data_IF_743393092328
#
_entry.id   IF_743393092328
#
_cell.length_a   1.000
_cell.length_b   1.000
_cell.length_c   1.000
_cell.angle_alpha   90.00
_cell.angle_beta   90.00
_cell.angle_gamma   90.00
#
_symmetry.space_group_name_H-M   'P 1'
#
loop_
_entity.id
_entity.type
_entity.pdbx_description
1 polymer ?
#
# COMPACT_ATOMS: atom_id res chain seq x y z
N UNK A 1 9.60 -13.17 13.83
CA UNK A 1 8.69 -12.01 13.64
C UNK A 1 7.29 -12.71 13.55
N UNK A 2 6.01 -12.73 14.44
CA UNK A 2 4.59 -13.09 14.45
C UNK A 2 3.59 -12.15 14.19
N UNK A 3 3.32 -11.99 12.94
CA UNK A 3 2.03 -10.91 12.76
C UNK A 3 0.97 -10.55 12.62
N UNK A 4 0.93 -9.56 13.32
CA UNK A 4 -0.54 -9.39 14.28
C UNK A 4 -1.32 -8.82 13.61
N UNK A 5 -2.62 -8.75 12.62
CA UNK A 5 -3.01 -8.48 11.92
C UNK A 5 -3.82 -7.20 12.48
N UNK A 6 -3.57 -6.03 11.65
CA UNK A 6 -4.05 -4.31 12.02
C UNK A 6 -5.42 -4.43 12.49
N UNK A 7 -6.03 -3.90 13.91
CA UNK A 7 -7.64 -3.16 13.94
C UNK A 7 -7.85 -3.02 12.09
N UNK A 8 -9.13 -2.54 12.13
CA UNK A 8 -9.86 -2.38 10.96
C UNK A 8 -10.86 -1.91 11.27
N UNK A 9 -11.40 -0.59 10.25
CA UNK A 9 -12.59 -0.28 10.15
C UNK A 9 -13.60 -0.65 8.99
N UNK A 10 -14.89 -0.73 8.84
CA UNK A 10 -15.97 -0.86 8.09
C UNK A 10 -15.51 -0.11 6.59
N UNK A 11 -15.62 -0.39 5.68
CA UNK A 11 -15.58 0.71 4.92
C UNK A 11 -16.73 0.45 3.49
N UNK A 12 -17.55 1.20 3.15
CA UNK A 12 -18.33 1.26 2.27
C UNK A 12 -18.04 2.30 0.96
N UNK A 13 -18.19 2.15 -0.78
CA UNK A 13 -17.65 3.05 -1.43
C UNK A 13 -19.01 2.28 -2.41
N UNK A 14 -20.29 3.17 -2.86
CA UNK A 14 -21.29 2.48 -3.84
C UNK A 14 -21.31 0.59 -3.59
N UNK A 15 -20.93 0.18 -4.36
CA UNK A 15 -21.28 -1.40 -4.34
C UNK A 15 -19.74 -2.36 -4.02
N UNK A 16 -18.75 -1.35 -3.93
CA UNK A 16 -17.32 -1.74 -2.79
C UNK A 16 -17.46 -1.73 -1.33
N UNK A 17 -17.44 -2.99 -0.54
CA UNK A 17 -17.79 -3.19 0.61
C UNK A 17 -16.17 -3.99 0.72
N UNK A 18 -15.65 -3.49 2.27
CA UNK A 18 -14.16 -3.83 2.66
C UNK A 18 -13.87 -3.84 4.02
N UNK A 19 -12.96 -3.98 4.86
CA UNK A 19 -12.51 -3.62 6.14
C UNK A 19 -10.97 -3.00 5.85
N UNK A 20 -10.62 -2.29 6.09
CA UNK A 20 -9.62 -1.04 5.78
C UNK A 20 -8.75 -1.01 7.07
N UNK A 21 -7.14 -1.32 7.05
CA UNK A 21 -6.48 -0.89 8.42
C UNK A 21 -6.61 0.11 9.36
N UNK A 22 -6.59 0.47 10.72
CA UNK A 22 -6.94 1.48 11.29
C UNK A 22 -5.29 2.41 10.83
N UNK A 23 -5.29 3.70 11.50
CA UNK A 23 -4.12 4.42 11.40
C UNK A 23 -3.29 4.51 10.65
N UNK A 24 -4.08 4.35 9.05
CA UNK A 24 -3.28 4.70 7.81
C UNK A 24 -4.04 6.05 7.23
N UNK A 25 -3.20 6.64 6.16
CA UNK A 25 -3.30 7.23 5.53
C UNK A 25 -3.80 6.80 4.08
N UNK A 26 -4.67 6.95 3.35
CA UNK A 26 -5.48 6.63 1.92
C UNK A 26 -5.36 7.54 0.89
N UNK A 27 -4.41 7.15 -0.16
CA UNK A 27 -4.56 8.12 -0.93
C UNK A 27 -5.61 7.53 -2.53
N UNK A 28 -6.10 8.73 -3.83
CA UNK A 28 -6.31 8.17 -4.42
C UNK A 28 -6.01 7.14 -5.60
N UNK A 29 -4.38 6.87 -5.40
CA UNK A 29 -4.10 5.71 -6.39
C UNK A 29 -4.03 4.76 -5.90
N UNK A 30 -4.52 4.25 -5.01
CA UNK A 30 -5.06 3.23 -4.51
C UNK A 30 -3.79 2.81 -3.39
N UNK A 31 -3.20 3.58 -3.35
CA UNK A 31 -2.24 3.10 -1.78
C UNK A 31 -2.91 3.56 -0.46
N UNK A 32 -2.18 2.96 0.62
CA UNK A 32 -1.73 3.10 1.87
C UNK A 32 -0.50 3.36 2.61
N UNK A 33 -0.97 4.14 3.45
CA UNK A 33 0.84 4.88 3.90
C UNK A 33 0.20 5.23 5.02
N UNK A 34 1.45 4.38 6.17
CA UNK A 34 1.89 3.99 7.64
C UNK A 34 2.97 4.93 8.01
N UNK A 35 2.74 6.00 8.83
CA UNK A 35 4.60 6.36 9.09
C UNK A 35 5.04 5.31 10.24
N UNK A 36 6.25 5.27 10.50
CA UNK A 36 7.18 4.34 11.20
C UNK A 36 7.67 5.05 12.49
N UNK A 37 7.97 4.24 13.24
CA UNK A 37 8.37 5.15 14.94
C UNK A 37 9.53 5.87 14.32
N UNK A 38 10.52 5.58 12.96
CA UNK A 38 11.25 6.51 13.04
C UNK A 38 10.84 7.85 11.82
N UNK A 39 10.59 9.01 12.59
CA UNK A 39 10.17 10.37 11.61
C UNK A 39 10.34 10.47 10.21
N UNK A 40 9.27 10.44 9.49
CA UNK A 40 9.60 10.52 8.18
C UNK A 40 10.39 9.58 7.30
N UNK A 41 10.08 8.22 7.80
CA UNK A 41 9.65 7.21 7.56
C UNK A 41 8.44 6.60 7.39
N UNK A 42 7.94 6.75 6.02
CA UNK A 42 6.77 5.66 5.81
C UNK A 42 6.83 4.44 4.94
N UNK A 43 5.85 3.41 5.60
CA UNK A 43 5.51 2.04 4.99
C UNK A 43 4.61 2.48 4.09
N UNK A 44 4.16 2.00 2.52
CA UNK A 44 3.61 1.91 1.66
C UNK A 44 2.89 0.83 1.64
N UNK A 45 1.53 0.37 1.01
CA UNK A 45 1.60 -0.91 0.03
C UNK A 45 0.00 -0.79 -0.22
N UNK A 46 -0.31 -1.46 -0.84
CA UNK A 46 -2.06 -1.38 -2.08
C UNK A 46 -3.11 -1.74 -0.58
N UNK A 47 -4.17 -0.81 -1.44
CA UNK A 47 -5.32 -1.26 -1.03
C UNK A 47 -5.74 -2.17 -1.08
N UNK A 48 -7.06 -3.08 0.00
CA UNK A 48 -7.53 -4.28 -0.66
C UNK A 48 -8.59 -3.91 -1.92
N UNK A 49 -8.50 -2.36 -2.51
CA UNK A 49 -9.33 -2.47 -3.09
C UNK A 49 -8.26 -3.06 -4.96
N UNK A 50 -7.07 -2.28 -4.85
CA UNK A 50 -6.12 -2.32 -5.77
C UNK A 50 -5.77 -3.83 -5.73
N UNK A 51 -5.07 -4.62 -4.53
CA UNK A 51 -5.16 -6.26 -4.62
C UNK A 51 -6.42 -6.92 -5.48
N UNK A 52 -7.53 -6.35 -5.49
CA UNK A 52 -8.07 -7.28 -6.06
C UNK A 52 -8.63 -6.86 -7.14
N UNK A 53 -8.17 -5.52 -7.63
CA UNK A 53 -8.33 -5.25 -9.03
C UNK A 53 -7.25 -5.95 -10.18
N UNK A 54 -6.06 -5.79 -9.14
CA UNK A 54 -4.55 -6.68 -9.93
C UNK A 54 -5.34 -8.19 -9.96
N UNK A 55 -5.72 -8.69 -9.09
CA UNK A 55 -6.30 -10.29 -9.41
C UNK A 55 -4.86 -10.91 -8.16
N UNK A 56 -4.53 -12.04 -8.84
CA UNK A 56 -3.41 -12.77 -8.21
C UNK A 56 -1.75 -12.35 -8.18
N UNK A 57 -1.48 -11.58 -6.75
CA UNK A 57 0.17 -11.12 -7.20
C UNK A 57 1.09 -12.29 -7.94
N UNK A 58 1.77 -11.93 -9.30
CA UNK A 58 2.49 -13.07 -9.78
C UNK A 58 3.29 -12.77 -9.55
N UNK A 59 4.25 -11.28 -10.14
CA UNK A 59 5.56 -10.91 -9.74
C UNK A 59 5.69 -9.37 -9.64
N UNK A 60 7.06 -8.77 -9.00
CA UNK A 60 7.23 -7.34 -8.62
C UNK A 60 8.21 -6.93 -8.16
N UNK A 61 8.85 -6.16 -8.94
CA UNK A 61 10.43 -5.72 -8.74
C UNK A 61 10.52 -4.58 -8.37
N UNK A 62 11.94 -3.68 -8.11
CA UNK A 62 12.31 -2.36 -7.87
C UNK A 62 13.40 -2.29 -8.69
N UNK A 63 12.94 -0.88 -9.82
CA UNK A 63 14.16 -0.32 -10.70
C UNK A 63 14.99 0.35 -9.44
N UNK A 64 14.54 1.32 -8.46
CA UNK A 64 15.15 1.76 -7.42
C UNK A 64 15.76 0.82 -6.68
N UNK A 65 17.28 1.28 -6.01
CA UNK A 65 18.04 0.39 -4.65
C UNK A 65 17.37 1.35 -3.39
N UNK A 66 17.60 0.10 -2.53
CA UNK A 66 17.62 1.19 -0.97
C UNK A 66 18.78 2.64 -0.93
N UNK A 67 17.80 3.61 -0.14
CA UNK A 67 18.88 4.12 0.07
C UNK A 67 18.47 5.47 -0.98
N UNK A 68 18.67 4.97 -2.61
CA UNK A 68 18.59 5.79 -3.57
C UNK A 68 17.28 7.05 -3.73
N UNK A 69 17.74 7.73 -3.81
CA UNK A 69 16.58 9.09 -3.74
C UNK A 69 15.77 9.21 -4.98
N UNK A 70 14.47 9.66 -5.01
CA UNK A 70 13.30 9.53 -5.98
C UNK A 70 12.67 11.06 -5.99
N UNK A 71 11.82 11.12 -7.15
CA UNK A 71 11.27 12.00 -7.49
C UNK A 71 9.71 11.94 -7.53
N UNK A 72 8.99 13.13 -7.26
CA UNK A 72 7.69 13.15 -7.47
C UNK A 72 7.26 12.83 -9.05
N UNK A 73 5.83 11.30 -9.05
CA UNK A 73 6.16 11.31 -10.03
C UNK A 73 6.95 10.12 -10.79
N UNK A 74 8.18 9.87 -10.74
CA UNK A 74 9.33 8.72 -10.86
C UNK A 74 8.52 6.93 -10.65
N UNK A 75 8.48 6.60 -11.96
CA UNK A 75 8.66 5.02 -11.46
C UNK A 75 9.57 4.66 -10.70
N UNK A 76 9.16 3.23 -10.10
CA UNK A 76 10.14 2.94 -9.33
C UNK A 76 10.35 1.50 -8.91
N UNK A 77 9.76 0.99 -10.06
CA UNK A 77 9.10 -0.55 -10.33
C UNK A 77 7.79 -0.95 -10.90
N UNK A 78 7.56 -2.24 -10.63
CA UNK A 78 6.62 -2.73 -11.31
C UNK A 78 5.99 -4.02 -10.84
N UNK A 79 5.03 -3.93 -10.95
CA UNK A 79 3.84 -5.54 -10.47
C UNK A 79 2.84 -5.79 -11.61
N UNK A 80 2.61 -7.40 -11.48
CA UNK A 80 2.14 -7.98 -12.41
C UNK A 80 1.37 -9.03 -11.78
N UNK A 81 0.13 -9.32 -12.15
CA UNK A 81 -0.88 -10.11 -11.80
C UNK A 81 -2.05 -10.26 -12.70
#
# INVERSE_FOLDING_TARGET
VTFQPPETIPYKRARFKTRLPKGRLYVASHFWMEEQEEAGLWRIGFTKFASRMLGDLVEHDFEIKPGEAIELGQIIGWIEG
#
